data_IF_233677106975
#
_entry.id   IF_233677106975
#
_cell.length_a   1.000
_cell.length_b   1.000
_cell.length_c   1.000
_cell.angle_alpha   90.00
_cell.angle_beta   90.00
_cell.angle_gamma   90.00
#
_symmetry.space_group_name_H-M   'P 1'
#
loop_
_entity.id
_entity.type
_entity.pdbx_description
1 polymer ?
#
# COMPACT_ATOMS: atom_id res chain seq x y z
N UNK A 1 -8.21 -7.08 -37.76
CA UNK A 1 -8.38 -5.96 -37.08
C UNK A 1 -7.16 -5.01 -36.59
N UNK A 2 -7.00 -4.57 -37.62
CA UNK A 2 -5.63 -3.51 -37.65
C UNK A 2 -5.55 -2.39 -36.87
N UNK A 3 -4.80 -2.46 -36.23
CA UNK A 3 -5.07 -1.83 -34.51
C UNK A 3 -4.48 -0.34 -34.87
N UNK A 4 -5.77 0.93 -34.96
CA UNK A 4 -5.66 2.01 -35.18
C UNK A 4 -4.99 2.88 -34.17
N UNK A 5 -3.67 2.84 -34.01
CA UNK A 5 -2.97 4.02 -33.20
C UNK A 5 -3.65 5.67 -33.49
N UNK A 6 -3.61 5.74 -32.26
CA UNK A 6 -3.95 7.16 -32.16
C UNK A 6 -2.42 8.10 -32.45
N UNK A 7 -3.03 9.38 -33.08
CA UNK A 7 -1.72 9.96 -33.18
C UNK A 7 -2.17 11.23 -32.54
N UNK A 8 -2.32 11.10 -31.18
CA UNK A 8 -2.02 11.98 -29.80
C UNK A 8 -1.27 13.26 -29.77
N UNK A 9 -1.41 14.23 -29.80
CA UNK A 9 -0.53 15.39 -29.22
C UNK A 9 -0.32 15.11 -27.51
N UNK A 10 0.61 14.88 -27.37
CA UNK A 10 1.07 14.52 -25.85
C UNK A 10 0.60 15.42 -24.75
N UNK A 11 0.15 16.52 -25.31
CA UNK A 11 -0.36 17.77 -24.70
C UNK A 11 -2.04 17.58 -24.38
N UNK A 12 -2.20 16.60 -24.91
CA UNK A 12 -3.90 16.81 -25.14
C UNK A 12 -4.45 16.24 -23.78
N UNK A 13 -5.59 17.21 -23.23
CA UNK A 13 -6.30 17.07 -22.55
C UNK A 13 -6.76 15.86 -21.57
N UNK A 14 -7.56 14.65 -22.96
CA UNK A 14 -7.48 13.37 -22.35
C UNK A 14 -6.38 12.73 -21.65
N UNK A 15 -4.98 12.99 -22.41
CA UNK A 15 -4.10 12.06 -21.69
C UNK A 15 -4.00 12.44 -20.22
N UNK A 16 -3.96 14.25 -20.07
CA UNK A 16 -3.93 14.86 -18.98
C UNK A 16 -4.60 14.02 -17.39
N UNK A 17 -6.01 14.35 -18.10
CA UNK A 17 -6.65 12.96 -17.53
C UNK A 17 -6.86 12.13 -16.95
N UNK A 18 -6.33 11.13 -17.70
CA UNK A 18 -5.77 10.05 -17.66
C UNK A 18 -4.95 9.85 -16.17
N UNK A 19 -3.95 10.50 -17.11
CA UNK A 19 -2.78 10.37 -16.05
C UNK A 19 -2.97 11.07 -14.34
N UNK A 20 -3.71 12.05 -14.60
CA UNK A 20 -4.51 12.71 -13.13
C UNK A 20 -5.28 11.11 -12.41
N UNK A 21 -6.44 10.80 -12.74
CA UNK A 21 -6.77 10.19 -12.61
C UNK A 21 -6.32 8.73 -11.93
N UNK A 22 -5.11 8.28 -12.44
CA UNK A 22 -3.99 7.31 -12.13
C UNK A 22 -3.18 7.76 -11.02
N UNK A 23 -2.74 9.35 -10.74
CA UNK A 23 -2.20 9.54 -10.01
C UNK A 23 -3.09 10.14 -8.48
N UNK A 24 -4.24 10.01 -9.16
CA UNK A 24 -5.61 10.48 -7.97
C UNK A 24 -5.53 8.49 -6.97
N UNK A 25 -5.61 7.40 -8.27
CA UNK A 25 -5.74 6.07 -7.43
C UNK A 25 -4.40 6.05 -6.47
N UNK A 26 -3.55 6.14 -7.03
CA UNK A 26 -2.18 6.26 -6.66
C UNK A 26 -1.89 6.50 -5.44
N UNK A 27 -2.43 8.07 -5.37
CA UNK A 27 -2.49 9.12 -4.06
C UNK A 27 -3.13 7.94 -2.60
N UNK A 28 -4.27 7.77 -3.39
CA UNK A 28 -5.34 7.23 -2.29
C UNK A 28 -4.71 6.31 -1.88
N UNK A 29 -4.13 5.38 -2.39
CA UNK A 29 -3.38 3.74 -2.32
C UNK A 29 -2.25 4.04 -1.08
N UNK A 30 -1.52 5.12 -1.31
CA UNK A 30 -0.93 5.59 -0.46
C UNK A 30 -1.15 6.13 0.99
N UNK A 31 -2.18 6.90 0.74
CA UNK A 31 -2.83 7.37 1.86
C UNK A 31 -3.21 6.17 3.08
N UNK A 32 -4.44 4.75 2.13
CA UNK A 32 -4.48 3.95 2.74
C UNK A 32 -3.80 3.29 3.21
N UNK A 33 -2.68 2.70 2.71
CA UNK A 33 -1.43 2.13 3.74
C UNK A 33 -1.17 3.02 4.71
N UNK A 34 -0.78 3.98 4.72
CA UNK A 34 -0.34 5.24 5.95
C UNK A 34 -1.36 5.04 7.30
N UNK A 35 -2.78 5.06 6.61
CA UNK A 35 -3.95 5.47 7.78
C UNK A 35 -3.91 3.53 8.25
N UNK A 36 -3.59 2.40 7.62
CA UNK A 36 -2.98 1.48 8.29
C UNK A 36 -2.35 1.25 9.07
N UNK A 37 -1.11 2.39 8.90
CA UNK A 37 0.41 2.68 10.13
C UNK A 37 -0.58 3.07 11.56
N UNK A 38 -1.17 4.33 11.11
CA UNK A 38 -2.00 5.10 12.38
C UNK A 38 -2.91 4.43 13.22
N UNK A 39 -3.82 3.76 12.50
CA UNK A 39 -4.68 3.06 13.55
C UNK A 39 -4.24 1.85 13.63
N UNK A 40 -3.37 0.91 13.63
CA UNK A 40 -2.53 0.03 14.16
C UNK A 40 -1.58 0.59 15.48
N UNK A 41 -0.83 1.76 15.68
CA UNK A 41 -0.09 2.69 16.47
C UNK A 41 -1.21 2.72 17.49
N UNK A 42 -2.16 3.41 17.52
CA UNK A 42 -3.79 3.84 17.72
C UNK A 42 -3.93 1.92 19.08
N UNK A 43 -4.52 1.26 18.03
CA UNK A 43 -4.79 -0.11 18.88
C UNK A 43 -4.10 -0.56 19.42
N UNK A 44 -2.68 -0.93 19.54
CA UNK A 44 -1.53 -1.61 19.86
C UNK A 44 -1.53 -0.48 21.18
N UNK A 45 -1.20 0.57 21.08
CA UNK A 45 -0.60 1.83 22.26
C UNK A 45 -2.46 1.05 23.59
N UNK A 46 -3.30 1.44 23.00
CA UNK A 46 -4.47 1.60 23.81
C UNK A 46 -4.40 -0.10 24.53
N UNK A 47 -4.25 -1.16 23.82
CA UNK A 47 -4.16 -2.44 24.33
C UNK A 47 -2.89 -2.56 25.29
N UNK A 48 -1.82 -2.05 25.28
CA UNK A 48 -0.85 -2.15 26.06
C UNK A 48 -1.08 -1.13 27.28
N UNK A 49 -1.03 -0.62 27.27
CA UNK A 49 -1.96 0.59 28.02
C UNK A 49 -2.82 -0.07 29.45
N UNK A 50 -3.91 -0.69 29.04
CA UNK A 50 -4.80 -1.50 29.80
C UNK A 50 -3.89 -3.00 30.03
N UNK A 51 -3.40 -3.24 29.10
CA UNK A 51 -2.61 -4.66 30.07
C UNK A 51 -1.55 -4.30 30.97
N UNK A 52 -0.78 -3.40 30.76
CA UNK A 52 -0.07 -2.58 31.93
C UNK A 52 -0.96 -2.39 33.27
N UNK A 53 -2.03 -1.59 33.04
CA UNK A 53 -2.39 -1.17 34.12
C UNK A 53 -3.35 -2.38 34.68
N UNK A 54 -3.93 -3.22 33.96
CA UNK A 54 -4.26 -4.67 35.18
C UNK A 54 -3.45 -5.46 35.35
N UNK A 55 -1.95 -5.66 35.19
CA UNK A 55 -0.62 -6.11 35.98
C UNK A 55 -0.86 -7.90 35.42
N UNK A 56 -1.65 -7.85 34.39
CA UNK A 56 -1.68 -9.53 33.16
C UNK A 56 -0.63 -9.25 32.14
N UNK A 57 0.59 -9.15 32.22
CA UNK A 57 1.13 -9.04 30.81
C UNK A 57 1.10 -9.94 30.03
N UNK A 58 1.06 -10.82 30.10
CA UNK A 58 0.71 -12.30 29.07
C UNK A 58 -0.71 -11.92 27.92
N UNK A 59 -1.25 -10.84 28.26
CA UNK A 59 -2.50 -10.59 27.46
C UNK A 59 -1.79 -9.13 26.26
N UNK A 60 -0.61 -9.01 26.90
CA UNK A 60 0.13 -7.91 25.60
C UNK A 60 0.29 -8.84 24.47
N UNK A 61 0.15 -10.28 24.41
CA UNK A 61 0.10 -10.85 23.01
C UNK A 61 -1.30 -10.41 22.05
N UNK A 62 -2.44 -10.05 22.80
CA UNK A 62 -3.49 -9.57 22.18
C UNK A 62 -3.24 -8.90 21.09
N UNK A 63 -2.04 -7.66 21.04
CA UNK A 63 -1.65 -6.58 20.58
C UNK A 63 -1.08 -6.80 19.04
N UNK A 64 -0.51 -8.34 18.72
CA UNK A 64 -0.04 -8.70 18.09
C UNK A 64 -1.34 -8.95 16.86
N UNK A 65 -2.63 -9.32 17.17
CA UNK A 65 -3.52 -9.52 16.67
C UNK A 65 -3.59 -8.07 15.12
N UNK A 66 -4.25 -6.80 15.86
CA UNK A 66 -3.81 -6.00 15.46
C UNK A 66 -3.08 -5.55 14.24
N UNK A 67 -1.70 -6.16 14.70
CA UNK A 67 -0.78 -5.60 14.21
C UNK A 67 -0.22 -6.61 12.68
N UNK A 68 -0.49 -7.87 13.07
CA UNK A 68 -0.75 -8.62 11.87
C UNK A 68 -1.64 -8.19 10.94
N UNK A 69 -2.85 -8.02 10.80
CA UNK A 69 -4.13 -7.85 10.27
C UNK A 69 -4.05 -6.36 9.28
N UNK A 70 -3.12 -5.07 10.19
CA UNK A 70 -2.53 -3.93 9.71
C UNK A 70 -1.44 -4.06 8.90
N UNK A 71 -0.45 -5.29 9.36
CA UNK A 71 0.41 -5.32 8.46
C UNK A 71 0.37 -6.25 7.20
N UNK A 72 -0.90 -6.79 6.79
CA UNK A 72 -1.44 -7.55 5.62
C UNK A 72 -1.88 -6.12 5.02
N UNK A 73 -2.80 -5.86 5.63
CA UNK A 73 -3.63 -4.24 4.93
C UNK A 73 -2.53 -3.39 4.29
N UNK A 74 -1.65 -2.91 4.78
CA UNK A 74 -0.49 -2.06 4.27
C UNK A 74 -0.06 -2.89 3.23
N UNK A 75 0.77 -3.88 3.20
CA UNK A 75 1.08 -4.74 2.33
C UNK A 75 0.43 -4.68 0.99
N UNK A 76 -0.94 -4.54 1.16
CA UNK A 76 -2.11 -4.86 0.23
C UNK A 76 -2.23 -3.39 -0.63
N UNK A 77 -2.59 -2.22 0.17
CA UNK A 77 -2.36 -1.17 -0.48
C UNK A 77 -1.40 -0.93 -1.09
N UNK A 78 -0.13 -1.12 -0.16
CA UNK A 78 1.17 -0.96 -1.16
C UNK A 78 1.67 -1.65 -2.31
N UNK A 79 1.01 -2.78 -2.81
CA UNK A 79 1.04 -3.54 -3.39
C UNK A 79 0.21 -3.36 -4.60
N UNK A 80 -0.90 -2.45 -4.60
CA UNK A 80 -1.76 -1.52 -5.15
C UNK A 80 -1.16 -0.90 -5.99
N UNK A 81 -0.87 0.53 -4.84
CA UNK A 81 -0.15 1.57 -5.25
C UNK A 81 0.80 0.99 -6.23
N UNK A 82 2.09 0.28 -6.18
CA UNK A 82 3.39 -0.63 -6.94
C UNK A 82 2.43 -0.63 -8.26
N UNK A 83 1.31 -1.23 -8.49
CA UNK A 83 0.80 -1.73 -9.70
C UNK A 83 0.20 -0.69 -10.30
N UNK A 84 -0.62 0.07 -9.98
CA UNK A 84 -0.96 1.33 -10.82
C UNK A 84 0.14 2.13 -10.80
N UNK A 85 1.64 2.52 -10.25
CA UNK A 85 2.29 2.84 -10.72
C UNK A 85 2.93 2.45 -12.07
N UNK A 86 3.03 1.20 -12.26
CA UNK A 86 3.62 -0.01 -12.95
C UNK A 86 2.51 0.19 -14.38
N UNK A 87 1.06 0.60 -14.02
CA UNK A 87 0.19 1.22 -15.44
C UNK A 87 0.40 2.37 -16.12
N UNK A 88 0.74 3.17 -15.04
CA UNK A 88 0.93 4.87 -15.35
C UNK A 88 2.53 4.66 -15.94
N UNK A 89 3.33 3.94 -15.47
CA UNK A 89 4.78 4.42 -16.58
C UNK A 89 4.56 3.43 -17.87
N UNK A 90 3.40 2.20 -18.13
CA UNK A 90 3.74 1.77 -19.13
C UNK A 90 2.84 2.59 -20.41
N UNK A 91 1.42 3.30 -19.79
CA UNK A 91 0.92 4.76 -20.30
C UNK A 91 1.83 5.30 -21.10
N UNK A 92 2.66 5.87 -20.19
CA UNK A 92 4.07 6.78 -20.31
C UNK A 92 4.81 6.44 -21.52
N UNK A 93 5.40 4.92 -21.85
CA UNK A 93 6.15 4.28 -21.99
C UNK A 93 5.39 4.14 -23.89
N UNK A 94 4.09 3.51 -23.54
CA UNK A 94 3.33 3.53 -25.28
C UNK A 94 3.15 5.23 -25.67
N UNK A 95 2.97 6.34 -25.04
CA UNK A 95 2.81 7.61 -25.23
C UNK A 95 3.89 8.00 -26.14
N UNK A 96 4.93 7.81 -25.18
CA UNK A 96 6.05 8.08 -26.26
C UNK A 96 6.88 7.36 -27.33
N UNK A 97 6.22 6.22 -27.52
CA UNK A 97 6.21 5.15 -28.94
C UNK A 97 5.51 5.30 -29.72
N UNK A 98 4.31 6.38 -29.28
CA UNK A 98 3.06 6.50 -30.27
C UNK A 98 2.41 5.26 -30.70
N UNK A 99 2.19 4.50 -30.22
CA UNK A 99 1.27 3.14 -29.85
C UNK A 99 0.32 3.13 -29.06
N UNK A 100 -0.24 4.50 -28.36
CA UNK A 100 -1.36 4.54 -27.85
C UNK A 100 -2.23 4.14 -28.74
N UNK A 101 -3.87 3.29 -28.14
CA UNK A 101 -4.96 2.70 -28.88
C UNK A 101 -5.82 3.30 -27.99
N UNK A 102 -6.85 3.72 -28.29
CA UNK A 102 -8.39 4.12 -27.79
C UNK A 102 -9.07 3.42 -26.27
N UNK A 103 -8.67 2.06 -26.69
CA UNK A 103 -8.52 1.10 -25.47
C UNK A 103 -7.89 1.40 -23.98
N UNK A 104 -6.72 2.19 -24.43
CA UNK A 104 -5.60 2.17 -23.74
C UNK A 104 -6.42 3.37 -22.42
N UNK A 105 -6.86 4.27 -23.32
CA UNK A 105 -7.58 5.95 -22.38
C UNK A 105 -8.03 5.26 -21.41
N UNK A 106 -8.96 4.39 -21.72
CA UNK A 106 -10.16 4.74 -20.75
C UNK A 106 -9.89 3.80 -19.71
N UNK A 107 -8.81 2.88 -19.45
CA UNK A 107 -8.54 1.52 -18.67
C UNK A 107 -8.01 2.10 -17.20
N UNK A 108 -8.35 1.78 -16.36
CA UNK A 108 -7.86 2.33 -14.59
C UNK A 108 -7.91 0.55 -14.26
N UNK A 109 -6.96 -0.45 -14.75
CA UNK A 109 -6.50 -1.64 -14.12
C UNK A 109 -5.20 -1.70 -13.63
N UNK A 110 -4.96 -2.12 -12.11
CA UNK A 110 -3.81 -2.18 -11.95
C UNK A 110 -2.48 -3.42 -12.86
N UNK A 111 -1.28 -3.21 -12.81
CA UNK A 111 -0.45 -3.30 -14.00
C UNK A 111 0.73 -4.46 -12.99
N UNK A 112 0.26 -5.70 -13.23
CA UNK A 112 1.64 -6.27 -13.04
C UNK A 112 1.16 -8.00 -12.35
N UNK A 113 1.68 -8.45 -11.79
CA UNK A 113 1.64 -9.75 -10.92
C UNK A 113 0.75 -9.33 -9.69
N UNK A 114 0.23 -9.24 -9.19
CA UNK A 114 -0.30 -9.05 -7.74
C UNK A 114 0.12 -9.57 -6.93
N UNK A 115 0.53 -11.04 -6.83
CA UNK A 115 0.93 -11.81 -5.88
C UNK A 115 2.49 -11.63 -5.49
N UNK A 116 3.08 -11.47 -6.54
CA UNK A 116 4.56 -10.85 -6.36
C UNK A 116 4.96 -9.63 -5.77
N UNK A 117 3.90 -8.73 -6.19
CA UNK A 117 3.82 -7.57 -5.90
C UNK A 117 3.50 -7.32 -4.30
N UNK A 118 2.62 -8.06 -3.85
CA UNK A 118 2.47 -8.47 -2.30
C UNK A 118 3.49 -8.44 -1.64
N UNK A 119 4.21 -10.09 -1.97
CA UNK A 119 5.36 -10.24 -1.94
C UNK A 119 6.72 -9.17 -1.65
N UNK A 120 6.63 -8.20 -2.55
CA UNK A 120 7.76 -7.50 -2.48
C UNK A 120 7.15 -6.29 -1.76
N UNK A 121 5.61 -5.68 -1.37
CA UNK A 121 5.66 -5.06 -0.42
C UNK A 121 5.22 -5.30 0.94
N UNK A 122 5.13 -6.80 1.44
CA UNK A 122 5.42 -7.35 3.35
C UNK A 122 7.00 -6.88 3.00
N UNK A 123 8.05 -7.48 2.35
CA UNK A 123 8.98 -7.49 2.74
C UNK A 123 9.73 -5.56 2.44
N UNK A 124 9.03 -4.93 1.89
CA UNK A 124 9.34 -3.71 1.96
C UNK A 124 9.62 -3.18 3.05
N UNK A 125 11.54 -1.96 3.59
CA UNK A 125 11.09 -1.02 4.67
C UNK A 125 10.50 -0.40 5.38
N UNK A 126 8.90 0.00 4.55
CA UNK A 126 8.21 0.58 5.00
C UNK A 126 7.47 -0.32 5.72
N UNK A 127 7.25 -1.67 5.39
CA UNK A 127 6.27 -2.29 6.12
C UNK A 127 7.10 -3.36 6.98
N UNK A 128 8.01 -3.86 6.90
CA UNK A 128 8.86 -4.92 7.94
C UNK A 128 9.46 -4.12 8.64
N UNK A 129 9.79 -3.10 8.51
CA UNK A 129 10.72 -1.96 9.08
C UNK A 129 9.01 -1.63 10.33
N UNK A 130 8.56 -0.96 9.98
CA UNK A 130 7.09 0.00 10.82
C UNK A 130 7.10 -1.40 11.86
N UNK A 131 6.53 -2.37 11.63
CA UNK A 131 5.63 -3.50 11.79
C UNK A 131 6.48 -4.40 12.60
N UNK A 132 7.76 -4.31 12.18
CA UNK A 132 8.96 -4.73 13.36
C UNK A 132 9.37 -4.19 14.17
N UNK A 133 9.23 -2.88 14.20
CA UNK A 133 9.56 -2.41 15.36
C UNK A 133 8.36 -2.18 16.16
N UNK A 134 6.87 -2.36 16.17
CA UNK A 134 5.88 -2.26 16.85
C UNK A 134 5.71 -3.78 17.48
N UNK A 135 6.12 -4.96 17.06
CA UNK A 135 6.15 -6.21 17.34
C UNK A 135 6.99 -6.11 18.39
N UNK A 136 8.41 -5.66 18.61
CA UNK A 136 9.66 -5.52 19.06
C UNK A 136 9.26 -4.90 21.00
N UNK A 137 8.51 -3.62 20.00
CA UNK A 137 7.69 -2.94 21.33
C UNK A 137 6.68 -3.39 21.97
N UNK A 138 5.88 -4.76 21.55
CA UNK A 138 5.06 -5.30 22.22
C UNK A 138 5.69 -6.21 23.00
N UNK A 139 6.84 -7.07 22.56
CA UNK A 139 7.46 -7.76 22.92
C UNK A 139 8.29 -7.27 24.34
N UNK A 140 8.80 -6.02 24.49
CA UNK A 140 9.31 -5.16 25.42
C UNK A 140 8.49 -4.80 26.76
N UNK A 141 7.18 -4.46 26.24
CA UNK A 141 6.37 -4.03 27.15
C UNK A 141 5.72 -5.48 28.02
N UNK A 142 5.61 -6.78 27.36
CA UNK A 142 5.38 -7.71 28.04
C UNK A 142 7.03 -8.29 28.96
N UNK A 143 8.25 -7.77 28.38
CA UNK A 143 9.24 -8.05 29.48
C UNK A 143 9.17 -7.17 30.27
N UNK A 144 8.68 -6.33 30.82
CA UNK A 144 8.49 -5.08 31.91
C UNK A 144 7.61 -5.37 32.41
N UNK A 145 6.68 -5.75 31.95
CA UNK A 145 5.24 -5.63 32.76
C UNK A 145 5.39 -7.41 33.63
N UNK A 146 6.11 -8.17 33.20
CA UNK A 146 6.40 -9.22 34.29
C UNK A 146 7.49 -8.81 35.10
N UNK A 147 8.48 -8.22 34.85
CA UNK A 147 9.68 -7.31 36.13
C UNK A 147 9.03 -7.38 37.42
#
# INVERSE_FOLDING_TARGET
MTEEYIQIDGESPSIQTHLGILQGVIQRMASNSSSCKAWCVTLVSAILVIVADKGKPDYAWIAMLPTFVFATLDAYYLALEKAFRNSYNSFITKLHNKTLTSADLYSVLPKGNMSALQIQSIISFSVWGFYGCLAVLVVITKIIAIG
#
